data_IF_995351657437
#
_entry.id   IF_995351657437
#
_cell.length_a   1.000
_cell.length_b   1.000
_cell.length_c   1.000
_cell.angle_alpha   90.00
_cell.angle_beta   90.00
_cell.angle_gamma   90.00
#
_symmetry.space_group_name_H-M   'P 1'
#
loop_
_entity.id
_entity.type
_entity.pdbx_description
1 polymer ?
#
# COMPACT_ATOMS: atom_id res chain seq x y z
N UNK A 1 32.53 112.37 88.23
CA UNK A 1 32.98 112.24 86.43
C UNK A 1 33.13 111.22 85.53
N UNK A 2 32.36 111.66 84.65
CA UNK A 2 32.37 111.46 83.33
C UNK A 2 31.89 110.34 82.87
N UNK A 3 30.92 109.70 82.11
CA UNK A 3 29.82 110.31 80.51
C UNK A 3 30.83 109.71 79.76
N UNK A 4 30.20 108.39 78.97
CA UNK A 4 28.53 108.16 78.01
C UNK A 4 28.15 107.56 77.77
N UNK A 5 27.09 106.70 77.90
CA UNK A 5 25.95 106.58 76.98
C UNK A 5 26.59 106.33 75.23
N UNK A 6 25.50 104.79 75.20
CA UNK A 6 25.25 104.80 73.47
C UNK A 6 24.06 103.78 73.63
N UNK A 7 23.24 103.11 72.81
CA UNK A 7 22.08 102.80 72.59
C UNK A 7 22.32 101.41 72.31
N UNK A 8 21.23 100.61 72.16
CA UNK A 8 20.30 99.61 71.78
C UNK A 8 19.88 99.55 70.27
N UNK A 9 19.78 98.20 69.61
CA UNK A 9 19.23 97.63 69.61
C UNK A 9 19.74 96.00 68.85
N UNK A 10 18.47 94.85 69.14
CA UNK A 10 18.70 93.66 68.34
C UNK A 10 19.95 92.33 68.25
N UNK A 11 19.41 91.38 68.76
CA UNK A 11 19.27 90.02 68.12
C UNK A 11 18.76 89.43 68.69
N UNK A 12 17.82 88.13 68.94
CA UNK A 12 17.35 87.37 69.63
C UNK A 12 17.59 86.24 68.99
N UNK A 13 18.92 85.96 69.65
CA UNK A 13 18.97 84.51 69.12
C UNK A 13 18.87 82.99 69.71
N UNK A 14 17.20 83.51 69.08
CA UNK A 14 16.01 82.00 68.76
C UNK A 14 16.94 80.57 68.20
N UNK A 15 17.16 79.62 69.16
CA UNK A 15 18.07 78.62 68.68
C UNK A 15 16.44 77.97 67.85
N UNK A 16 16.21 77.80 66.61
CA UNK A 16 15.78 77.25 65.49
C UNK A 16 16.72 76.20 65.60
N UNK A 17 16.35 74.95 66.24
CA UNK A 17 16.54 73.37 65.43
C UNK A 17 15.85 73.24 64.28
N UNK A 18 15.82 73.87 63.29
CA UNK A 18 16.22 73.33 61.91
C UNK A 18 16.01 71.36 62.13
N UNK A 19 14.75 70.99 63.17
CA UNK A 19 14.47 69.63 62.51
C UNK A 19 14.33 69.93 60.92
N UNK A 20 15.52 69.77 60.05
CA UNK A 20 15.17 68.80 58.94
C UNK A 20 14.43 67.77 59.45
N UNK A 21 13.14 67.69 58.76
CA UNK A 21 12.19 66.36 58.85
C UNK A 21 12.61 66.15 57.19
N UNK A 22 13.37 65.42 57.32
CA UNK A 22 14.19 65.28 56.05
C UNK A 22 12.41 65.19 55.09
N UNK A 23 12.38 65.50 54.06
CA UNK A 23 11.18 65.09 53.47
C UNK A 23 11.53 64.17 52.69
N UNK A 24 11.38 63.14 53.03
CA UNK A 24 11.53 61.82 51.96
C UNK A 24 11.40 62.07 50.84
N UNK A 25 11.86 62.23 49.62
CA UNK A 25 11.64 62.62 48.49
C UNK A 25 10.79 61.50 48.12
N UNK A 26 9.57 61.97 47.67
CA UNK A 26 8.68 61.21 46.93
C UNK A 26 9.31 60.24 45.67
N UNK A 27 10.00 59.09 45.70
CA UNK A 27 10.58 58.71 44.48
C UNK A 27 9.18 57.83 43.73
N UNK A 28 8.92 58.29 42.70
CA UNK A 28 7.36 57.91 42.16
C UNK A 28 8.20 56.03 41.79
N UNK A 29 6.72 55.35 41.64
CA UNK A 29 6.90 53.87 41.68
C UNK A 29 7.55 53.55 40.38
N UNK A 30 8.44 53.31 39.62
CA UNK A 30 8.82 52.45 38.80
C UNK A 30 9.01 50.91 38.72
N UNK A 31 9.10 50.16 37.58
CA UNK A 31 9.26 48.50 37.56
C UNK A 31 10.14 48.54 36.10
N UNK A 32 11.01 48.11 36.30
CA UNK A 32 12.22 48.34 35.37
C UNK A 32 12.62 46.78 35.08
N UNK A 33 11.96 45.46 35.16
CA UNK A 33 11.54 44.77 35.35
C UNK A 33 10.79 43.68 35.72
N UNK A 34 9.70 42.71 34.94
CA UNK A 34 9.52 42.91 33.62
C UNK A 34 9.68 43.98 32.96
N UNK A 35 9.71 44.30 31.24
CA UNK A 35 9.19 45.21 30.72
C UNK A 35 7.80 44.67 29.85
N UNK A 36 7.04 45.40 29.66
CA UNK A 36 5.61 45.19 29.06
C UNK A 36 5.75 44.70 28.11
N UNK A 37 5.04 43.58 27.61
CA UNK A 37 5.48 42.73 26.55
C UNK A 37 5.98 41.25 26.89
N UNK A 38 7.23 41.69 27.93
CA UNK A 38 8.25 40.56 27.88
C UNK A 38 7.40 39.26 27.91
N UNK A 39 8.09 38.13 26.67
CA UNK A 39 8.22 36.82 26.99
C UNK A 39 8.82 35.91 27.84
N UNK A 40 7.72 35.04 28.33
CA UNK A 40 8.38 33.91 29.37
C UNK A 40 7.62 32.48 28.58
N UNK A 41 9.21 31.87 29.05
CA UNK A 41 8.59 30.47 28.91
C UNK A 41 8.04 29.55 30.26
N UNK A 42 7.55 28.37 30.00
CA UNK A 42 7.68 27.52 31.57
C UNK A 42 9.01 27.03 31.90
N UNK A 43 8.95 27.49 32.98
CA UNK A 43 10.35 27.15 33.63
C UNK A 43 11.56 28.07 34.09
N UNK A 44 10.95 29.40 33.56
CA UNK A 44 11.42 30.40 33.47
C UNK A 44 10.96 31.39 35.19
N UNK A 45 11.92 32.00 35.56
CA UNK A 45 11.65 32.35 36.91
C UNK A 45 11.55 34.18 36.52
N UNK A 46 10.50 34.72 37.35
CA UNK A 46 9.81 36.03 37.04
C UNK A 46 10.69 36.62 38.25
N UNK A 47 11.43 37.34 38.02
CA UNK A 47 11.64 38.59 38.76
C UNK A 47 11.51 39.86 38.75
N UNK A 48 10.71 40.51 39.41
CA UNK A 48 10.14 41.78 39.35
C UNK A 48 10.95 42.88 40.39
N UNK A 49 12.03 43.67 39.43
CA UNK A 49 12.60 44.93 40.22
C UNK A 49 12.22 46.36 39.69
N UNK A 50 12.81 46.92 40.52
CA UNK A 50 12.31 48.68 40.33
C UNK A 50 12.63 49.75 41.45
N UNK A 51 12.19 50.85 41.23
CA UNK A 51 12.44 51.77 42.23
C UNK A 51 10.95 52.12 43.02
N UNK A 52 11.09 52.37 44.22
CA UNK A 52 10.11 53.21 44.82
C UNK A 52 10.39 54.20 46.65
N UNK A 53 9.56 54.72 46.89
CA UNK A 53 9.96 54.98 48.03
C UNK A 53 11.00 54.22 49.56
N UNK A 54 11.95 55.25 49.54
CA UNK A 54 13.29 54.01 50.06
C UNK A 54 12.79 53.76 51.37
N UNK A 55 12.58 52.23 51.84
CA UNK A 55 12.08 51.83 53.14
C UNK A 55 10.72 51.19 52.61
N UNK A 56 9.77 52.05 51.83
CA UNK A 56 8.57 51.30 51.65
C UNK A 56 8.40 49.98 51.41
N UNK A 57 6.82 49.24 51.50
CA UNK A 57 7.01 48.27 51.09
C UNK A 57 6.02 48.02 50.04
N UNK A 58 6.85 47.32 48.87
CA UNK A 58 6.22 46.89 47.45
C UNK A 58 5.36 45.50 47.38
N UNK A 59 4.11 46.09 46.94
CA UNK A 59 3.19 44.74 46.83
C UNK A 59 3.35 44.30 45.55
N UNK A 60 3.44 42.95 44.90
CA UNK A 60 3.33 42.48 43.53
C UNK A 60 2.30 41.58 43.59
N UNK A 61 1.50 41.71 42.82
CA UNK A 61 0.26 40.72 42.08
C UNK A 61 0.49 40.40 40.72
N UNK A 62 0.23 39.18 40.28
CA UNK A 62 -0.14 38.26 39.34
C UNK A 62 -1.08 38.13 38.88
N UNK A 63 -1.96 38.48 37.72
CA UNK A 63 -2.95 38.01 37.49
C UNK A 63 -2.47 37.34 35.82
N UNK A 64 -3.58 35.98 35.59
CA UNK A 64 -3.45 35.04 34.37
C UNK A 64 -4.37 35.85 33.67
N UNK A 65 -4.90 35.29 32.28
CA UNK A 65 -5.07 35.65 31.66
C UNK A 65 -6.80 36.06 31.63
N UNK A 66 -7.10 35.28 32.85
CA UNK A 66 -8.62 35.07 32.93
C UNK A 66 -8.91 35.74 34.12
N UNK A 67 -7.85 36.61 34.69
CA UNK A 67 -7.97 37.57 36.09
C UNK A 67 -8.07 36.68 37.35
N UNK A 68 -7.61 35.71 37.59
CA UNK A 68 -7.58 34.80 38.27
C UNK A 68 -5.85 35.24 39.01
N UNK A 69 -5.52 35.49 40.45
CA UNK A 69 -4.55 35.73 41.43
C UNK A 69 -3.80 34.67 40.98
N UNK A 70 -2.64 34.57 40.56
CA UNK A 70 -1.59 33.29 40.33
C UNK A 70 -0.46 33.51 41.63
N UNK A 71 -0.03 34.87 41.49
CA UNK A 71 0.98 34.77 42.28
C UNK A 71 1.06 35.80 43.30
N UNK A 72 1.77 36.20 44.36
CA UNK A 72 1.59 37.23 45.29
C UNK A 72 2.58 37.44 46.36
N UNK A 73 3.51 38.59 46.59
CA UNK A 73 4.86 38.81 46.88
C UNK A 73 5.01 39.94 47.21
N UNK A 74 5.53 40.30 48.45
CA UNK A 74 5.66 41.78 48.86
C UNK A 74 7.45 41.94 48.98
N UNK A 75 7.99 42.61 49.25
CA UNK A 75 9.45 43.59 49.61
C UNK A 75 9.37 45.31 49.88
N UNK A 76 10.31 44.97 51.03
CA UNK A 76 10.86 46.19 50.90
C UNK A 76 11.89 46.65 50.08
N UNK A 77 11.37 48.23 49.61
CA UNK A 77 12.88 49.14 48.91
C UNK A 77 13.88 49.56 49.75
N UNK A 78 14.93 49.44 49.33
CA UNK A 78 16.14 49.40 50.06
C UNK A 78 16.39 51.02 50.54
N UNK A 79 16.06 50.96 51.88
CA UNK A 79 16.26 52.26 52.47
C UNK A 79 17.29 53.27 52.14
N UNK A 80 18.20 53.18 51.57
CA UNK A 80 18.83 53.99 50.90
C UNK A 80 18.76 54.25 49.51
N UNK A 81 18.86 53.74 48.56
CA UNK A 81 18.42 53.81 47.27
C UNK A 81 16.90 53.83 46.47
N UNK A 82 15.83 52.97 47.51
CA UNK A 82 14.60 53.32 47.01
C UNK A 82 14.57 51.56 46.21
N UNK A 83 16.01 50.96 45.81
CA UNK A 83 15.81 49.78 44.84
C UNK A 83 14.92 48.60 45.34
N UNK A 84 14.17 47.59 44.97
CA UNK A 84 13.36 46.51 45.29
C UNK A 84 13.87 45.30 43.75
N UNK A 85 13.92 44.51 44.94
CA UNK A 85 14.08 43.19 43.73
C UNK A 85 13.32 41.98 44.62
N UNK A 86 12.53 41.37 43.24
CA UNK A 86 11.83 40.08 44.14
C UNK A 86 11.65 38.95 43.08
N UNK A 87 11.78 37.86 43.39
CA UNK A 87 11.72 36.41 42.46
C UNK A 87 10.10 36.04 42.78
N UNK A 88 9.22 36.75 41.70
CA UNK A 88 7.91 36.67 42.78
C UNK A 88 7.31 35.14 42.10
N UNK A 89 8.05 34.35 41.39
CA UNK A 89 7.72 32.75 41.01
C UNK A 89 8.17 32.64 39.86
N UNK A 90 8.52 31.08 40.12
CA UNK A 90 8.79 30.05 38.60
C UNK A 90 7.57 29.82 38.05
N UNK A 91 7.57 29.81 36.73
CA UNK A 91 6.55 29.38 36.03
C UNK A 91 6.58 28.15 35.68
N UNK A 92 5.27 27.35 35.79
CA UNK A 92 5.64 25.99 35.85
C UNK A 92 5.88 25.22 34.99
N UNK A 93 5.88 23.93 34.65
CA UNK A 93 6.28 23.16 33.68
C UNK A 93 5.15 21.47 33.80
N UNK A 94 3.94 21.71 33.74
CA UNK A 94 3.73 22.35 32.60
C UNK A 94 2.44 23.71 33.22
N UNK A 95 2.77 24.54 31.98
CA UNK A 95 1.62 25.61 32.73
C UNK A 95 0.29 25.48 32.24
N UNK A 96 -0.22 24.63 31.18
CA UNK A 96 -1.32 23.85 30.98
C UNK A 96 -2.92 24.53 30.32
N UNK A 97 -3.28 24.29 29.59
CA UNK A 97 -4.61 25.55 28.74
C UNK A 97 -5.68 25.16 30.29
N UNK A 98 -5.38 24.05 31.08
CA UNK A 98 -7.02 23.88 32.33
C UNK A 98 -6.00 23.71 33.09
N UNK A 99 -4.68 24.71 33.44
CA UNK A 99 -4.22 24.93 34.80
C UNK A 99 -4.53 26.37 35.44
N UNK A 100 -4.16 26.53 36.50
CA UNK A 100 -3.80 27.87 37.36
C UNK A 100 -3.11 28.97 36.31
N UNK A 101 -2.42 28.23 35.19
CA UNK A 101 -1.54 28.80 34.99
C UNK A 101 -1.60 28.75 33.21
N UNK A 102 -2.63 29.15 32.25
CA UNK A 102 -3.03 29.18 30.95
C UNK A 102 -2.03 30.13 29.86
N UNK A 103 -1.52 29.42 28.95
CA UNK A 103 -1.15 30.45 28.48
C UNK A 103 -1.71 31.57 27.67
N UNK A 104 -0.48 32.59 27.56
CA UNK A 104 -1.17 34.01 27.35
C UNK A 104 -0.99 35.31 27.73
N UNK A 105 -1.63 36.04 28.30
CA UNK A 105 -0.96 37.78 28.54
C UNK A 105 -1.41 37.76 29.91
N UNK A 106 0.11 37.76 31.06
CA UNK A 106 -0.47 37.77 32.52
C UNK A 106 -0.76 39.44 32.59
N UNK A 107 -1.03 40.02 33.58
CA UNK A 107 -1.02 41.19 34.22
C UNK A 107 -0.31 41.35 35.66
N UNK A 108 1.18 41.89 35.56
CA UNK A 108 1.27 42.52 37.15
C UNK A 108 1.19 43.78 37.43
N UNK A 109 0.54 43.37 38.59
CA UNK A 109 0.32 44.83 39.55
C UNK A 109 1.05 44.85 40.61
N UNK A 110 2.01 46.05 40.26
CA UNK A 110 2.84 46.51 41.79
C UNK A 110 2.37 48.03 42.22
N UNK A 111 2.34 47.95 43.63
CA UNK A 111 1.60 48.42 44.15
C UNK A 111 2.17 48.87 45.47
N UNK A 112 2.45 50.34 45.74
CA UNK A 112 3.56 50.83 46.54
C UNK A 112 3.05 52.54 46.88
N UNK A 113 3.03 52.72 48.03
CA UNK A 113 2.22 54.05 48.78
C UNK A 113 1.01 54.75 48.04
N UNK A 114 0.31 53.98 47.81
CA UNK A 114 -0.68 54.16 47.23
C UNK A 114 -1.02 54.88 45.43
N UNK A 115 0.17 54.15 44.63
CA UNK A 115 0.75 54.54 43.31
C UNK A 115 0.68 52.60 43.05
N UNK A 116 -0.18 52.61 41.74
CA UNK A 116 -0.18 51.12 40.69
C UNK A 116 0.62 51.20 39.78
N UNK A 117 1.21 50.21 38.98
CA UNK A 117 2.19 50.19 38.10
C UNK A 117 1.29 48.92 37.27
N UNK A 118 0.83 49.15 36.32
CA UNK A 118 0.69 47.64 35.71
C UNK A 118 1.55 47.06 34.53
N UNK A 119 1.86 46.15 34.62
CA UNK A 119 3.16 45.03 33.30
C UNK A 119 2.38 44.32 32.97
N UNK A 120 1.99 44.19 31.45
CA UNK A 120 1.77 42.90 30.49
C UNK A 120 3.07 42.21 30.40
N UNK A 121 3.01 40.55 30.57
CA UNK A 121 3.79 39.93 29.90
C UNK A 121 3.21 38.62 29.71
N UNK A 122 3.92 37.95 28.59
CA UNK A 122 3.32 36.99 27.76
C UNK A 122 3.94 35.21 28.27
N UNK A 123 3.30 34.52 28.74
CA UNK A 123 3.68 33.20 28.71
C UNK A 123 3.48 32.28 27.94
N UNK A 124 4.55 31.79 27.05
CA UNK A 124 4.35 31.39 25.74
C UNK A 124 4.53 29.67 25.67
N UNK A 125 4.06 28.71 25.12
CA UNK A 125 5.00 27.66 25.04
C UNK A 125 6.01 27.08 24.42
N UNK A 126 6.99 26.94 25.37
CA UNK A 126 8.63 26.63 24.89
C UNK A 126 8.66 25.41 23.33
N UNK A 127 7.55 25.16 23.33
CA UNK A 127 7.50 24.04 21.71
C UNK A 127 6.07 23.11 21.89
N UNK A 128 6.05 22.09 20.65
CA UNK A 128 4.79 22.01 20.05
C UNK A 128 5.13 20.19 20.85
N UNK A 129 4.16 19.28 21.02
CA UNK A 129 4.23 18.20 21.04
C UNK A 129 3.71 17.05 20.04
N UNK A 130 4.62 15.92 20.10
CA UNK A 130 4.48 15.27 19.08
C UNK A 130 3.91 14.06 19.56
N UNK A 131 2.66 13.58 19.36
CA UNK A 131 2.47 12.72 19.67
C UNK A 131 2.01 11.24 18.82
N UNK A 132 2.41 9.87 19.43
CA UNK A 132 2.05 8.84 18.54
C UNK A 132 1.62 7.45 19.25
N UNK A 133 1.04 6.74 18.55
CA UNK A 133 0.17 5.58 19.04
C UNK A 133 1.18 4.37 18.19
N UNK A 134 2.33 3.71 18.86
CA UNK A 134 2.96 2.26 17.42
C UNK A 134 2.09 0.84 18.11
N UNK A 135 1.41 0.33 17.00
CA UNK A 135 0.99 -0.95 17.17
C UNK A 135 1.90 -1.73 16.39
N UNK A 136 1.49 -3.29 16.39
CA UNK A 136 2.05 -4.45 15.59
C UNK A 136 0.73 -4.79 14.59
N UNK A 137 1.12 -5.32 13.49
CA UNK A 137 0.17 -5.90 12.41
C UNK A 137 -1.42 -6.25 13.01
N UNK A 138 -1.28 -6.49 14.44
CA UNK A 138 -2.22 -7.44 15.03
C UNK A 138 -3.27 -6.26 16.05
N UNK A 139 -2.88 -5.07 15.93
CA UNK A 139 -3.19 -4.28 16.61
C UNK A 139 -2.66 -4.24 18.10
N UNK A 140 -1.53 -4.80 18.61
CA UNK A 140 -1.38 -4.80 20.16
C UNK A 140 -0.02 -3.63 20.00
N UNK A 141 0.05 -2.93 21.02
CA UNK A 141 0.95 -1.97 21.45
C UNK A 141 2.28 -2.24 21.27
N UNK A 142 3.22 -1.78 20.58
CA UNK A 142 4.49 -2.13 20.34
C UNK A 142 5.67 -1.14 21.41
N UNK A 143 5.82 -1.69 22.78
CA UNK A 143 6.35 -0.88 23.59
C UNK A 143 8.32 -1.34 23.08
N UNK A 144 8.72 -0.34 23.30
CA UNK A 144 10.14 0.00 23.24
C UNK A 144 10.65 0.29 21.85
N UNK A 145 9.65 0.77 21.08
CA UNK A 145 9.64 1.46 19.60
C UNK A 145 10.80 2.66 19.87
N UNK A 146 11.27 2.53 19.32
CA UNK A 146 12.25 4.02 19.17
C UNK A 146 11.27 5.24 17.64
N UNK A 147 10.94 6.17 18.59
CA UNK A 147 10.27 7.57 17.33
C UNK A 147 11.24 8.51 17.70
N UNK A 148 11.69 9.06 16.58
CA UNK A 148 13.09 9.71 15.92
C UNK A 148 12.52 11.01 15.36
N UNK A 149 13.01 12.27 15.76
CA UNK A 149 12.96 13.42 14.99
C UNK A 149 14.17 13.47 14.08
N UNK A 150 14.02 13.00 13.11
CA UNK A 150 15.34 13.32 11.83
C UNK A 150 15.87 14.44 12.03
N UNK A 151 17.39 14.32 12.19
CA UNK A 151 18.30 15.96 12.24
C UNK A 151 18.23 16.41 13.52
N UNK A 152 17.41 16.10 14.40
CA UNK A 152 17.47 16.97 15.84
C UNK A 152 18.25 16.08 16.93
N UNK A 153 18.43 14.54 16.59
CA UNK A 153 19.31 14.12 17.72
C UNK A 153 18.16 13.32 18.77
N UNK A 154 16.84 14.06 18.81
CA UNK A 154 15.49 13.84 19.90
C UNK A 154 14.78 12.31 19.29
N UNK A 155 14.96 11.88 20.73
CA UNK A 155 13.83 10.93 20.00
C UNK A 155 13.12 10.01 21.58
N UNK A 156 12.09 9.44 21.51
CA UNK A 156 11.41 8.97 22.80
C UNK A 156 11.33 7.34 22.42
N UNK A 157 11.33 6.76 23.51
CA UNK A 157 10.88 5.25 23.58
C UNK A 157 9.30 4.76 23.26
N UNK A 158 8.64 4.15 23.21
CA UNK A 158 7.24 3.86 23.47
C UNK A 158 6.43 2.87 24.54
N UNK A 159 5.95 3.52 25.01
CA UNK A 159 5.64 2.98 26.62
C UNK A 159 4.89 1.33 26.33
N UNK A 160 4.15 0.97 27.62
CA UNK A 160 3.71 -0.33 27.74
C UNK A 160 2.57 -0.31 26.54
N UNK A 161 1.73 1.01 26.50
CA UNK A 161 0.65 1.03 26.24
C UNK A 161 0.87 1.76 24.44
N UNK A 162 2.35 1.27 24.23
CA UNK A 162 2.71 1.93 22.39
C UNK A 162 2.52 3.36 22.28
N UNK A 163 2.29 4.42 23.60
CA UNK A 163 2.25 5.85 23.47
C UNK A 163 3.68 6.28 23.68
N UNK A 164 3.62 7.45 22.45
CA UNK A 164 5.26 8.37 22.65
C UNK A 164 4.58 9.34 22.63
N UNK A 165 5.85 10.02 23.35
CA UNK A 165 4.94 11.72 22.97
C UNK A 165 6.69 12.11 23.34
N UNK A 166 7.27 13.36 22.54
CA UNK A 166 8.47 14.18 22.17
C UNK A 166 8.07 15.53 21.94
N UNK A 167 8.52 16.62 22.78
CA UNK A 167 8.31 17.74 23.21
C UNK A 167 9.42 18.47 22.46
N UNK A 168 9.63 19.17 21.06
CA UNK A 168 10.39 20.04 20.55
C UNK A 168 9.49 20.95 20.12
N UNK A 169 10.99 22.20 19.59
CA UNK A 169 11.13 23.93 18.90
C UNK A 169 9.76 23.55 18.13
N UNK A 170 8.63 24.52 17.46
CA UNK A 170 8.09 24.41 16.08
C UNK A 170 9.33 24.53 15.10
N UNK A 171 8.19 23.66 14.12
CA UNK A 171 9.15 23.57 12.86
C UNK A 171 8.56 22.18 12.24
N UNK A 172 9.34 22.07 10.94
CA UNK A 172 8.66 21.12 10.16
C UNK A 172 9.88 19.83 10.42
N UNK A 173 9.21 18.41 10.26
CA UNK A 173 10.11 17.64 10.73
C UNK A 173 10.08 16.38 9.56
N UNK A 174 11.09 14.93 9.62
CA UNK A 174 10.45 14.09 9.51
C UNK A 174 10.71 13.08 10.86
N UNK A 175 9.65 12.05 10.98
CA UNK A 175 9.80 11.46 11.94
C UNK A 175 10.20 9.96 11.64
N UNK A 176 10.96 9.22 12.21
CA UNK A 176 11.46 7.93 11.94
C UNK A 176 11.24 6.98 13.22
N UNK A 177 10.42 5.73 12.77
CA UNK A 177 9.67 5.39 13.41
C UNK A 177 10.61 3.64 13.44
N UNK A 178 11.07 2.98 14.66
CA UNK A 178 12.05 2.12 14.44
C UNK A 178 11.87 1.00 15.81
N UNK A 179 12.38 -0.33 15.27
CA UNK A 179 12.29 -1.14 16.17
C UNK A 179 13.00 -2.79 16.14
N UNK A 180 13.58 -3.07 17.23
CA UNK A 180 14.56 -4.47 16.23
C UNK A 180 13.51 -5.34 16.19
N UNK A 181 13.43 -6.32 15.10
CA UNK A 181 12.79 -6.90 14.66
C UNK A 181 11.40 -6.66 14.50
N UNK A 182 10.99 -5.50 14.07
CA UNK A 182 10.45 -4.70 12.85
C UNK A 182 11.00 -3.90 11.82
N UNK A 183 10.20 -3.70 10.76
CA UNK A 183 10.57 -2.80 9.58
C UNK A 183 9.97 -1.30 9.81
N UNK A 184 11.00 -0.44 9.76
CA UNK A 184 11.11 0.82 9.67
C UNK A 184 9.45 2.07 9.28
N UNK A 185 9.61 2.91 9.98
CA UNK A 185 8.33 4.00 9.25
C UNK A 185 8.90 5.07 9.23
N UNK A 186 8.90 5.80 7.76
CA UNK A 186 9.37 7.41 7.70
C UNK A 186 8.26 8.14 7.77
N UNK A 187 7.53 9.42 8.60
CA UNK A 187 6.68 10.20 8.16
C UNK A 187 7.20 11.50 7.89
N UNK A 188 6.99 11.59 6.72
CA UNK A 188 7.93 13.39 6.34
C UNK A 188 7.03 14.40 6.35
N UNK A 189 7.29 15.43 6.52
CA UNK A 189 7.05 16.83 6.11
C UNK A 189 6.00 17.14 7.35
N UNK A 190 5.99 16.70 8.58
CA UNK A 190 5.20 16.74 9.58
C UNK A 190 5.60 18.39 10.52
N UNK A 191 4.18 19.01 10.20
CA UNK A 191 4.57 20.43 10.91
C UNK A 191 4.45 20.42 12.35
N UNK A 192 4.83 21.02 13.50
CA UNK A 192 4.41 21.07 15.00
C UNK A 192 4.53 22.35 15.05
N UNK A 193 4.16 22.98 15.61
CA UNK A 193 3.44 24.17 16.02
C UNK A 193 3.51 24.50 17.74
N UNK A 194 3.71 25.45 18.16
CA UNK A 194 4.16 25.89 19.63
C UNK A 194 2.99 25.94 20.17
N UNK A 195 2.83 25.11 21.22
CA UNK A 195 1.65 24.79 22.19
C UNK A 195 0.58 23.80 22.16
N UNK A 196 0.92 23.58 20.36
CA UNK A 196 -0.55 22.45 19.76
C UNK A 196 0.35 21.04 20.18
N UNK A 197 -0.50 19.99 20.27
CA UNK A 197 -0.01 18.71 20.10
C UNK A 197 -0.34 18.16 18.41
N UNK A 198 0.45 17.97 18.05
CA UNK A 198 0.76 17.12 16.41
C UNK A 198 0.27 15.66 16.76
N UNK A 199 -0.90 15.09 16.79
CA UNK A 199 -0.94 13.66 16.80
C UNK A 199 -1.02 12.83 15.81
N UNK A 200 0.31 11.98 15.55
CA UNK A 200 0.53 11.66 14.59
C UNK A 200 -0.37 10.28 14.18
N UNK A 201 -1.68 10.15 14.87
CA UNK A 201 -2.25 9.09 15.08
C UNK A 201 -1.52 7.77 15.24
N UNK A 202 -2.52 6.85 14.65
CA UNK A 202 -1.59 5.03 15.37
C UNK A 202 -1.04 4.90 13.83
N UNK A 203 0.19 4.29 14.08
CA UNK A 203 1.70 3.94 13.46
C UNK A 203 1.91 2.27 13.34
N UNK A 204 1.49 2.00 12.26
CA UNK A 204 1.56 -0.01 12.44
C UNK A 204 3.10 0.07 12.20
N UNK A 205 3.63 -0.91 12.68
CA UNK A 205 5.23 -1.66 12.45
C UNK A 205 4.99 -2.85 11.87
N UNK A 206 5.11 -3.64 11.14
CA UNK A 206 4.88 -4.69 10.84
C UNK A 206 6.68 -5.55 11.29
N UNK A 207 6.28 -6.26 12.32
CA UNK A 207 7.30 -7.45 12.51
C UNK A 207 7.65 -8.53 11.14
N UNK A 208 9.14 -8.39 11.65
CA UNK A 208 9.97 -9.06 10.40
C UNK A 208 9.92 -10.71 10.46
N UNK A 209 9.66 -10.72 11.62
CA UNK A 209 9.06 -12.67 11.81
C UNK A 209 7.52 -13.09 11.08
N UNK A 210 6.82 -12.30 10.91
CA UNK A 210 5.36 -12.58 10.73
C UNK A 210 5.83 -12.29 8.93
N UNK A 211 6.57 -11.28 8.61
CA UNK A 211 6.94 -11.40 7.10
C UNK A 211 7.85 -12.51 6.48
N UNK A 212 8.41 -12.95 7.17
CA UNK A 212 9.18 -14.33 6.79
C UNK A 212 8.45 -15.46 7.08
N UNK A 213 7.47 -15.52 7.77
CA UNK A 213 6.33 -17.32 7.91
C UNK A 213 5.63 -16.59 6.99
N UNK A 214 5.42 -15.37 6.12
CA UNK A 214 4.38 -15.08 5.09
C UNK A 214 5.05 -15.76 3.70
N UNK A 215 6.27 -15.62 3.82
CA UNK A 215 6.95 -15.64 2.61
C UNK A 215 7.23 -17.34 2.45
N UNK A 216 7.81 -18.08 3.67
CA UNK A 216 7.47 -19.39 4.14
C UNK A 216 6.26 -20.21 3.56
N UNK A 217 5.24 -19.76 3.60
CA UNK A 217 4.08 -19.85 3.41
C UNK A 217 3.93 -19.93 2.08
N UNK A 218 4.39 -18.77 0.89
CA UNK A 218 3.85 -18.65 -0.36
C UNK A 218 5.05 -19.56 -0.80
N UNK A 219 6.13 -19.84 -0.23
CA UNK A 219 7.13 -20.97 -1.18
C UNK A 219 6.29 -22.37 -0.95
N UNK A 220 6.09 -22.65 -0.18
CA UNK A 220 5.00 -23.98 0.45
C UNK A 220 4.08 -24.01 -0.70
N UNK A 221 3.59 -23.07 -0.92
CA UNK A 221 2.22 -23.24 -2.16
C UNK A 221 2.68 -23.09 -3.11
N UNK A 222 3.66 -22.62 -3.78
CA UNK A 222 4.73 -22.39 -5.07
C UNK A 222 5.14 -24.10 -5.08
N UNK A 223 5.65 -24.40 -4.40
CA UNK A 223 5.94 -25.79 -4.29
C UNK A 223 4.97 -26.72 -4.53
N UNK A 224 3.75 -26.68 -3.97
CA UNK A 224 2.64 -27.47 -3.87
C UNK A 224 1.95 -27.23 -5.59
N UNK A 225 2.02 -25.93 -6.09
CA UNK A 225 1.93 -25.55 -7.62
C UNK A 225 2.72 -26.37 -8.51
N UNK A 226 3.96 -26.27 -8.29
CA UNK A 226 5.21 -26.96 -9.16
C UNK A 226 5.08 -28.45 -9.21
N UNK A 227 4.69 -29.18 -7.93
CA UNK A 227 4.45 -30.63 -8.00
C UNK A 227 3.16 -30.71 -8.85
N UNK A 228 2.07 -29.73 -8.93
CA UNK A 228 1.15 -30.49 -9.39
C UNK A 228 0.74 -30.19 -11.13
N UNK A 229 1.88 -28.98 -10.87
CA UNK A 229 2.35 -28.96 -13.21
C UNK A 229 2.59 -29.54 -13.75
N UNK A 230 3.91 -30.41 -12.68
CA UNK A 230 4.79 -31.75 -13.19
C UNK A 230 3.99 -32.87 -13.13
N UNK A 231 3.17 -33.07 -12.38
CA UNK A 231 1.95 -34.27 -12.24
C UNK A 231 1.09 -34.43 -13.79
N UNK A 232 0.60 -32.93 -14.22
CA UNK A 232 0.19 -32.48 -15.61
C UNK A 232 0.67 -32.92 -16.74
N UNK A 233 2.14 -32.68 -16.68
CA UNK A 233 3.13 -32.54 -17.78
C UNK A 233 3.62 -34.15 -18.46
N UNK A 234 3.19 -34.98 -16.97
CA UNK A 234 3.46 -36.87 -16.87
C UNK A 234 2.32 -37.20 -17.95
N UNK A 235 1.25 -36.50 -16.94
CA UNK A 235 0.12 -37.23 -18.12
C UNK A 235 -0.29 -36.96 -19.52
N UNK A 236 0.55 -35.58 -19.67
CA UNK A 236 0.50 -35.34 -20.97
C UNK A 236 1.29 -35.97 -21.97
N UNK A 237 2.09 -36.11 -21.63
CA UNK A 237 3.98 -36.71 -21.90
C UNK A 237 3.03 -38.47 -22.58
N UNK A 238 2.35 -39.11 -21.71
CA UNK A 238 1.48 -40.30 -21.94
C UNK A 238 0.37 -40.03 -22.59
N UNK A 239 -0.43 -39.47 -22.74
CA UNK A 239 -1.26 -38.91 -23.75
C UNK A 239 -0.69 -38.88 -24.66
N UNK A 240 0.57 -37.78 -25.14
CA UNK A 240 1.08 -37.60 -26.32
C UNK A 240 1.99 -39.15 -26.91
N UNK A 241 2.16 -40.20 -26.32
CA UNK A 241 2.38 -41.57 -26.29
C UNK A 241 1.63 -42.70 -27.17
N UNK A 242 0.32 -41.94 -26.48
CA UNK A 242 -0.63 -43.16 -26.45
C UNK A 242 -1.01 -42.36 -28.00
N UNK A 243 -1.69 -41.20 -28.23
CA UNK A 243 -1.94 -40.34 -29.76
C UNK A 243 -0.45 -41.30 -30.66
N UNK A 244 1.03 -41.38 -30.37
CA UNK A 244 1.66 -41.44 -31.54
C UNK A 244 1.57 -43.29 -31.67
N UNK A 245 1.11 -44.05 -30.50
CA UNK A 245 1.15 -45.43 -31.14
C UNK A 245 -0.17 -45.25 -32.07
N UNK A 246 -1.60 -44.60 -31.89
CA UNK A 246 -2.72 -44.83 -32.84
C UNK A 246 -2.39 -44.27 -34.07
N UNK A 247 -1.60 -43.16 -34.07
CA UNK A 247 -1.14 -42.88 -35.72
C UNK A 247 -0.52 -43.97 -36.35
N UNK A 248 0.73 -44.40 -35.58
CA UNK A 248 1.33 -45.65 -36.09
C UNK A 248 0.89 -47.25 -36.66
N UNK A 249 -0.72 -46.98 -35.92
CA UNK A 249 -1.55 -48.41 -35.81
C UNK A 249 -2.50 -47.97 -37.29
N UNK A 250 -3.25 -46.37 -37.41
CA UNK A 250 -3.72 -46.30 -38.68
C UNK A 250 -2.82 -46.24 -39.69
N UNK A 251 -2.12 -45.73 -39.72
CA UNK A 251 -1.20 -45.37 -40.96
C UNK A 251 -0.74 -47.07 -41.51
N UNK A 252 -0.96 -47.99 -40.28
CA UNK A 252 -0.55 -49.42 -40.94
C UNK A 252 -1.77 -49.61 -41.43
N UNK A 253 -3.09 -49.62 -41.23
CA UNK A 253 -4.62 -49.84 -41.82
C UNK A 253 -4.26 -49.15 -43.24
N UNK A 254 -4.13 -47.57 -43.58
CA UNK A 254 -3.81 -47.29 -44.65
C UNK A 254 -2.83 -48.10 -45.75
N UNK A 255 -1.74 -48.29 -45.16
CA UNK A 255 -1.00 -49.22 -45.91
C UNK A 255 -1.94 -50.94 -46.80
N UNK A 256 -2.46 -51.36 -45.51
CA UNK A 256 -3.31 -52.29 -45.91
C UNK A 256 -4.31 -52.17 -47.30
N UNK A 257 -5.33 -50.72 -46.82
CA UNK A 257 -5.99 -50.62 -48.34
C UNK A 257 -4.99 -50.03 -49.10
N UNK A 258 -4.34 -49.41 -49.44
CA UNK A 258 -3.44 -49.40 -50.67
C UNK A 258 -3.00 -51.30 -51.27
N UNK A 259 -2.92 -52.18 -50.88
CA UNK A 259 -2.77 -53.54 -50.94
C UNK A 259 -3.85 -54.06 -51.62
N UNK A 260 -5.17 -53.58 -50.96
CA UNK A 260 -6.67 -53.89 -51.28
C UNK A 260 -6.90 -53.47 -52.47
N UNK A 261 -6.65 -52.18 -53.08
CA UNK A 261 -6.63 -51.66 -54.07
C UNK A 261 -5.97 -52.29 -55.24
N UNK A 262 -4.70 -52.55 -55.07
CA UNK A 262 -3.76 -53.70 -55.71
C UNK A 262 -4.61 -55.21 -56.08
N UNK A 263 -5.31 -55.64 -55.30
CA UNK A 263 -6.16 -56.68 -55.36
C UNK A 263 -7.24 -56.58 -56.21
N UNK A 264 -8.47 -55.76 -55.64
CA UNK A 264 -9.48 -55.03 -56.55
C UNK A 264 -8.89 -54.51 -58.16
N UNK A 265 -8.18 -54.23 -58.79
CA UNK A 265 -7.66 -54.25 -59.95
C UNK A 265 -6.79 -55.32 -60.51
N UNK A 266 -6.62 -56.35 -59.81
CA UNK A 266 -6.09 -57.43 -60.45
C UNK A 266 -7.67 -58.56 -60.66
N UNK A 267 -8.51 -58.38 -60.07
CA UNK A 267 -9.77 -58.89 -59.90
C UNK A 267 -10.45 -58.46 -61.31
N UNK A 268 -10.48 -57.31 -61.55
CA UNK A 268 -10.91 -56.56 -62.83
C UNK A 268 -10.31 -56.90 -64.04
N UNK A 269 -9.34 -56.92 -64.01
CA UNK A 269 -8.99 -57.58 -65.15
C UNK A 269 -8.59 -58.81 -65.35
N UNK A 270 -8.83 -59.97 -64.75
CA UNK A 270 -9.23 -61.38 -64.20
C UNK A 270 -10.98 -61.48 -64.74
N UNK A 271 -11.81 -60.38 -64.20
CA UNK A 271 -13.16 -60.37 -64.73
C UNK A 271 -13.19 -60.04 -66.36
N UNK A 272 -12.45 -59.06 -66.90
CA UNK A 272 -12.41 -58.79 -68.15
C UNK A 272 -11.96 -59.70 -68.92
N UNK A 273 -10.89 -60.50 -68.76
CA UNK A 273 -10.49 -61.63 -69.62
C UNK A 273 -11.44 -62.88 -69.40
N UNK A 274 -12.02 -63.22 -68.47
CA UNK A 274 -13.52 -64.13 -68.21
C UNK A 274 -14.37 -63.76 -68.94
N UNK A 275 -14.36 -62.65 -68.91
CA UNK A 275 -15.78 -61.76 -70.10
C UNK A 275 -15.82 -62.21 -71.49
N UNK A 276 -14.21 -61.95 -72.22
CA UNK A 276 -13.73 -61.97 -73.59
C UNK A 276 -14.03 -63.48 -73.83
N UNK A 277 -13.10 -64.28 -72.57
CA UNK A 277 -13.59 -65.78 -73.26
C UNK A 277 -14.62 -66.36 -72.86
N UNK A 278 -15.57 -65.88 -72.48
CA UNK A 278 -16.89 -66.28 -72.90
C UNK A 278 -17.50 -65.96 -73.73
N UNK A 279 -17.24 -64.96 -74.33
CA UNK A 279 -17.92 -64.15 -75.68
C UNK A 279 -17.19 -65.21 -76.50
N UNK A 280 -16.04 -65.52 -76.70
CA UNK A 280 -15.33 -66.27 -78.00
C UNK A 280 -15.67 -67.91 -77.66
N UNK A 281 -16.18 -68.28 -76.47
CA UNK A 281 -17.06 -69.63 -76.43
C UNK A 281 -18.31 -69.64 -76.89
N UNK A 282 -18.94 -68.35 -76.78
CA UNK A 282 -20.43 -68.38 -77.20
C UNK A 282 -20.44 -67.84 -78.49
N UNK A 283 -19.64 -67.16 -79.43
CA UNK A 283 -19.02 -67.49 -80.62
C UNK A 283 -18.86 -68.63 -81.44
N UNK A 284 -18.24 -69.56 -80.38
CA UNK A 284 -17.79 -70.86 -80.90
C UNK A 284 -18.90 -71.68 -80.86
N UNK A 285 -19.21 -72.15 -79.90
CA UNK A 285 -20.94 -72.10 -79.81
C UNK A 285 -22.46 -71.93 -81.21
N UNK A 286 -22.06 -70.62 -81.21
CA UNK A 286 -23.26 -70.51 -82.46
C UNK A 286 -22.65 -70.67 -83.88
N UNK A 287 -21.38 -71.29 -83.85
CA UNK A 287 -20.87 -71.57 -85.30
C UNK A 287 -21.07 -72.93 -85.38
N UNK A 288 -20.98 -73.75 -84.28
CA UNK A 288 -20.59 -75.00 -84.24
C UNK A 288 -22.35 -75.26 -84.28
N UNK A 289 -23.34 -74.58 -83.96
CA UNK A 289 -24.76 -75.07 -84.11
C UNK A 289 -25.16 -74.75 -85.62
N UNK A 290 -24.46 -73.65 -85.95
CA UNK A 290 -24.91 -73.36 -87.28
C UNK A 290 -24.14 -74.60 -88.45
N UNK A 291 -23.04 -75.09 -88.26
CA UNK A 291 -22.31 -76.44 -88.98
C UNK A 291 -23.72 -77.55 -88.45
N UNK A 292 -23.63 -77.89 -87.68
CA UNK A 292 -24.97 -78.64 -87.32
C UNK A 292 -26.31 -78.57 -87.67
N UNK A 293 -26.73 -77.17 -88.01
CA UNK A 293 -28.09 -77.17 -88.57
C UNK A 293 -27.48 -77.14 -90.09
N UNK A 294 -26.74 -77.10 -90.76
CA UNK A 294 -26.68 -77.05 -92.05
C UNK A 294 -26.03 -78.64 -92.55
N UNK A 295 -25.58 -79.81 -91.80
CA UNK A 295 -25.51 -80.94 -92.23
C UNK A 295 -26.89 -81.51 -91.73
N UNK A 296 -28.16 -81.07 -90.73
CA UNK A 296 -29.28 -81.35 -91.00
C UNK A 296 -30.01 -81.27 -92.17
N UNK A 297 -29.23 -80.15 -92.75
CA UNK A 297 -30.03 -79.87 -94.18
C UNK A 297 -29.79 -80.72 -95.66
N UNK A 298 -28.21 -80.85 -95.10
CA UNK A 298 -27.54 -82.36 -96.54
C UNK A 298 -28.42 -83.20 -95.84
N UNK A 299 -28.50 -83.69 -94.98
CA UNK A 299 -29.09 -85.41 -94.55
C UNK A 299 -30.31 -85.14 -95.03
N UNK A 300 -31.41 -84.07 -94.94
CA UNK A 300 -32.78 -84.49 -95.67
C UNK A 300 -32.82 -84.07 -96.45
N UNK A 301 -31.57 -83.22 -97.93
CA UNK A 301 -31.73 -83.01 -98.95
C UNK A 301 -30.97 -84.59 -99.77
N UNK A 302 -30.21 -84.93 -99.32
CA UNK A 302 -29.08 -86.30 -99.44
C UNK A 302 -30.56 -87.49 -99.45
N UNK A 303 -31.19 -87.58 -98.63
CA UNK A 303 -32.32 -88.89 -98.07
C UNK A 303 -33.07 -88.21 -99.33
N UNK A 304 -34.03 -87.12 -99.86
CA UNK A 304 -34.62 -86.71 -100.51
C UNK A 304 -33.83 -86.65 -102.16
N UNK A 305 -32.98 -86.97 -102.20
CA UNK A 305 -32.29 -86.74 -103.53
C UNK A 305 -31.79 -88.27 -103.91
N UNK A 306 -31.93 -89.26 -103.13
CA UNK A 306 -31.30 -90.82 -103.24
C UNK A 306 -32.75 -91.37 -103.10
N UNK A 307 -34.14 -90.59 -103.17
CA UNK A 307 -35.83 -91.17 -103.12
C UNK A 307 -35.88 -90.94 -104.48
N UNK A 308 -35.63 -89.90 -104.72
CA UNK A 308 -35.69 -89.51 -106.74
C UNK A 308 -34.75 -90.13 -107.08
N UNK A 309 -33.36 -90.57 -107.02
CA UNK A 309 -32.94 -91.57 -107.32
C UNK A 309 -33.18 -93.08 -107.88
N UNK A 310 -33.67 -93.50 -106.78
CA UNK A 310 -34.17 -94.91 -106.72
C UNK A 310 -35.26 -94.87 -107.46
N UNK A 311 -36.85 -93.61 -107.23
CA UNK A 311 -37.86 -93.80 -108.37
C UNK A 311 -37.40 -93.57 -109.82
N UNK A 312 -36.50 -92.68 -110.59
CA UNK A 312 -36.11 -92.46 -111.39
C UNK A 312 -35.29 -93.78 -111.98
N UNK A 313 -34.51 -94.81 -111.28
CA UNK A 313 -34.09 -95.68 -111.81
C UNK A 313 -35.21 -96.96 -111.87
N UNK A 314 -36.56 -97.15 -110.77
CA UNK A 314 -37.58 -98.01 -111.03
C UNK A 314 -38.51 -97.61 -112.47
N UNK A 315 -38.63 -95.77 -112.74
CA UNK A 315 -39.37 -95.80 -113.80
C UNK A 315 -38.63 -96.19 -115.17
N UNK A 316 -36.96 -95.54 -114.74
CA UNK A 316 -35.58 -96.41 -116.31
C UNK A 316 -36.71 -97.97 -116.37
N UNK A 317 -36.26 -98.76 -115.30
CA UNK A 317 -36.45 -100.07 -115.49
C UNK A 317 -37.74 -100.54 -116.01
N UNK A 318 -39.05 -99.27 -115.76
CA UNK A 318 -40.19 -99.94 -116.44
C UNK A 318 -40.15 -99.40 -117.69
N UNK A 319 -39.77 -98.29 -118.33
CA UNK A 319 -39.69 -97.76 -119.84
C UNK A 319 -39.05 -98.87 -120.25
N UNK A 320 -37.82 -99.81 -119.81
CA UNK A 320 -37.03 -100.36 -120.72
C UNK A 320 -38.00 -101.48 -121.05
N UNK A 321 -38.97 -102.40 -119.65
CA UNK A 321 -39.36 -103.31 -119.68
C UNK A 321 -40.76 -103.35 -120.64
N UNK A 322 -41.00 -101.58 -121.00
CA UNK A 322 -42.46 -101.05 -121.82
C UNK A 322 -41.95 -101.80 -122.88
N UNK A 323 -40.48 -100.97 -123.65
CA UNK A 323 -40.07 -100.86 -124.69
C UNK A 323 -39.58 -102.58 -125.67
N UNK A 324 -38.89 -103.28 -124.85
CA UNK A 324 -38.62 -104.41 -125.17
C UNK A 324 -40.14 -105.60 -125.71
N UNK A 325 -41.52 -105.05 -124.98
CA UNK A 325 -42.78 -106.04 -125.30
C UNK A 325 -43.60 -105.02 -126.41
N UNK A 326 -42.49 -103.89 -127.75
CA UNK A 326 -42.94 -103.57 -128.71
C UNK A 326 -42.07 -103.93 -129.93
#
# INVERSE_FOLDING_TARGET
MVKVKQASPFVVALALALMIVGVASAQALTVLTPTSGAIYYPGDTLIVSGRAAPGASVSIKLYNPNGVLVAFGVVEADPSTGSFSLNLCTLPTPPGPEGKWPYGTYTLEVYSAGETKSVNINLNPRGGTIAVKVVDESGNPVQGATVEVVGTGISALTQADGSATITISPGTYDIKIYKSGYAQVLLEDKSVVAGETLDLGTVTLVSLESKIAQLENRIAQLEEQIAQLQSQLEEQADQISTLTSEIEGLKTQVTMISTLQTVTQNLQSAVQQLTSTTQSLSDTVNSLSGTVSGMQMLSYAGIGAGIIGIILAVVAIAYVAKKVKA
#
